data_IF_922047263093
#
_entry.id   IF_922047263093
#
_cell.length_a   1.000
_cell.length_b   1.000
_cell.length_c   1.000
_cell.angle_alpha   90.00
_cell.angle_beta   90.00
_cell.angle_gamma   90.00
#
_symmetry.space_group_name_H-M   'P 1'
#
loop_
_entity.id
_entity.type
_entity.pdbx_description
1 polymer ?
#
# COMPACT_ATOMS: atom_id res chain seq x y z
N UNK A 1 -65.54 23.14 12.02
CA UNK A 1 -64.07 22.75 12.67
C UNK A 1 -63.90 21.31 12.61
N UNK A 2 -64.80 20.35 12.40
CA UNK A 2 -64.32 18.77 12.30
C UNK A 2 -63.26 18.37 11.38
N UNK A 3 -63.33 19.40 9.96
CA UNK A 3 -62.86 18.60 8.90
C UNK A 3 -61.51 18.93 8.47
N UNK A 4 -60.98 20.07 8.96
CA UNK A 4 -59.56 20.60 9.14
C UNK A 4 -58.66 19.59 10.05
N UNK A 5 -59.12 19.38 11.17
CA UNK A 5 -58.68 18.83 11.81
C UNK A 5 -58.06 17.14 11.86
N UNK A 6 -59.12 16.75 10.71
CA UNK A 6 -59.33 15.28 10.53
C UNK A 6 -58.06 15.48 9.24
N UNK A 7 -58.03 16.16 8.60
CA UNK A 7 -57.08 16.24 7.24
C UNK A 7 -55.99 16.66 8.02
N UNK A 8 -55.91 17.35 8.80
CA UNK A 8 -54.06 17.59 9.69
C UNK A 8 -53.71 16.23 10.16
N UNK A 9 -54.50 15.52 10.75
CA UNK A 9 -54.06 14.51 11.66
C UNK A 9 -53.68 13.01 10.90
N UNK A 10 -54.83 12.84 9.04
CA UNK A 10 -54.38 11.90 8.08
C UNK A 10 -52.85 12.37 7.36
N UNK A 11 -52.59 14.03 7.24
CA UNK A 11 -51.63 14.21 6.67
C UNK A 11 -49.80 13.84 7.73
N UNK A 12 -50.94 14.12 8.98
CA UNK A 12 -49.28 14.30 10.12
C UNK A 12 -49.20 12.63 9.96
N UNK A 13 -50.13 11.78 9.80
CA UNK A 13 -49.79 10.34 9.87
C UNK A 13 -49.12 9.88 8.38
N UNK A 14 -49.57 10.50 7.66
CA UNK A 14 -48.90 9.64 6.44
C UNK A 14 -47.24 10.49 6.26
N UNK A 15 -46.83 11.44 6.62
CA UNK A 15 -45.42 12.12 7.14
C UNK A 15 -45.21 11.52 7.98
N UNK A 16 -45.82 10.88 9.19
CA UNK A 16 -44.92 9.98 10.28
C UNK A 16 -44.50 8.59 9.42
N UNK A 17 -45.70 8.38 8.72
CA UNK A 17 -45.69 6.83 7.86
C UNK A 17 -44.15 7.42 6.87
N UNK A 18 -44.39 8.05 6.15
CA UNK A 18 -43.27 8.19 4.49
C UNK A 18 -41.67 8.26 6.10
N UNK A 19 -41.94 8.89 6.97
CA UNK A 19 -40.54 9.47 7.65
C UNK A 19 -40.26 8.15 8.45
N UNK A 20 -40.77 7.19 9.00
CA UNK A 20 -40.49 5.69 8.82
C UNK A 20 -40.41 4.94 7.97
N UNK A 21 -40.80 5.00 6.25
CA UNK A 21 -40.13 4.74 5.22
C UNK A 21 -39.00 5.24 5.07
N UNK A 22 -38.59 5.82 5.24
CA UNK A 22 -37.29 6.73 5.10
C UNK A 22 -36.56 6.49 5.79
N UNK A 23 -36.28 5.85 7.30
CA UNK A 23 -35.58 4.95 8.01
C UNK A 23 -35.77 3.99 7.71
N UNK A 24 -34.95 3.77 6.61
CA UNK A 24 -34.52 2.47 6.65
C UNK A 24 -33.81 2.05 7.66
N UNK A 25 -34.20 1.68 8.97
CA UNK A 25 -33.71 0.97 9.47
C UNK A 25 -31.98 0.16 9.06
N UNK A 26 -31.13 0.80 9.59
CA UNK A 26 -30.02 -0.30 9.84
C UNK A 26 -30.09 -1.09 10.18
N UNK A 27 -30.37 -2.33 10.01
CA UNK A 27 -30.37 -3.35 10.74
C UNK A 27 -29.12 -3.48 11.09
N UNK A 28 -29.50 -4.31 12.42
CA UNK A 28 -28.01 -4.20 12.93
C UNK A 28 -27.33 -5.17 12.94
N UNK A 29 -26.09 -4.91 11.55
CA UNK A 29 -25.26 -5.46 11.00
C UNK A 29 -24.18 -5.39 11.81
N UNK A 30 -23.40 -6.60 11.95
CA UNK A 30 -22.53 -6.43 13.18
C UNK A 30 -20.89 -6.51 12.38
N UNK A 31 -19.75 -5.59 12.48
CA UNK A 31 -18.58 -5.41 12.38
C UNK A 31 -17.90 -6.72 13.03
N UNK A 32 -17.42 -7.46 11.91
CA UNK A 32 -16.86 -8.65 12.29
C UNK A 32 -15.06 -8.86 12.13
N UNK A 33 -14.65 -7.79 11.12
CA UNK A 33 -12.86 -7.54 10.74
C UNK A 33 -12.74 -5.87 10.07
N UNK A 34 -12.08 -5.66 10.92
CA UNK A 34 -11.57 -4.28 9.68
C UNK A 34 -9.86 -4.41 9.24
N UNK A 35 -9.57 -4.00 8.34
CA UNK A 35 -8.45 -3.96 7.72
C UNK A 35 -7.92 -2.27 7.51
N UNK A 36 -6.97 -1.92 8.08
CA UNK A 36 -6.61 -0.59 8.37
C UNK A 36 -5.37 -0.07 7.39
N UNK A 37 -5.20 0.42 6.62
CA UNK A 37 -3.99 0.91 6.32
C UNK A 37 -3.94 2.87 6.08
N UNK A 38 -2.71 3.02 6.46
CA UNK A 38 -2.51 4.28 6.97
C UNK A 38 -0.93 5.04 6.51
N UNK A 39 -0.80 6.12 5.87
CA UNK A 39 0.17 7.24 5.65
C UNK A 39 1.11 7.25 7.00
N UNK A 40 2.49 7.26 6.97
CA UNK A 40 3.80 7.41 7.72
C UNK A 40 3.31 9.12 8.08
N UNK A 41 3.80 9.35 9.54
CA UNK A 41 3.68 10.86 9.85
C UNK A 41 4.38 11.89 9.04
N UNK A 42 4.71 12.99 9.32
CA UNK A 42 5.02 14.10 9.25
C UNK A 42 6.67 13.52 9.33
N UNK A 43 7.59 14.01 8.13
CA UNK A 43 9.28 13.43 8.01
C UNK A 43 9.76 14.68 7.55
N UNK A 44 11.41 14.38 7.67
CA UNK A 44 12.00 15.03 6.72
C UNK A 44 11.36 15.01 5.46
N UNK A 45 11.79 15.91 4.41
CA UNK A 45 12.06 15.67 2.82
C UNK A 45 12.85 14.44 2.26
N UNK A 46 12.62 14.10 0.99
CA UNK A 46 13.51 12.81 0.41
C UNK A 46 14.83 13.85 -0.03
N UNK A 47 14.83 14.76 -0.62
CA UNK A 47 15.76 15.52 -1.05
C UNK A 47 15.59 16.89 -0.83
N UNK A 48 16.38 17.50 -0.81
CA UNK A 48 16.55 19.21 -0.48
C UNK A 48 16.89 19.73 -2.02
N UNK A 49 16.36 21.07 -2.03
CA UNK A 49 16.59 22.15 -3.25
C UNK A 49 18.58 22.05 -3.24
N UNK A 50 19.22 21.69 -4.50
CA UNK A 50 20.61 22.32 -4.41
C UNK A 50 21.13 23.70 -4.03
N UNK A 51 20.08 24.52 -4.75
CA UNK A 51 20.22 25.91 -4.48
C UNK A 51 20.54 26.39 -2.59
N UNK A 52 20.01 25.59 -1.73
CA UNK A 52 19.34 26.10 -0.65
C UNK A 52 19.98 24.52 0.27
N UNK A 53 20.82 23.99 -0.13
CA UNK A 53 21.55 22.57 0.92
C UNK A 53 21.62 22.79 1.76
N UNK A 54 23.13 23.50 1.85
CA UNK A 54 23.60 23.62 3.41
C UNK A 54 22.44 24.78 4.54
N UNK A 55 21.49 25.88 3.81
CA UNK A 55 20.55 26.33 4.82
C UNK A 55 19.51 25.53 5.33
N UNK A 56 19.43 24.40 4.70
CA UNK A 56 17.79 23.45 5.13
C UNK A 56 18.27 22.76 5.48
N UNK A 57 19.43 22.05 5.32
CA UNK A 57 19.55 20.63 6.05
C UNK A 57 19.52 20.40 7.96
N UNK A 58 19.95 21.34 8.29
CA UNK A 58 19.88 21.72 9.73
C UNK A 58 18.54 21.25 9.97
N UNK A 59 17.37 21.95 10.00
CA UNK A 59 16.05 21.81 10.24
C UNK A 59 15.71 20.39 10.76
N UNK A 60 16.89 19.26 9.56
CA UNK A 60 15.96 18.12 9.68
C UNK A 60 17.47 17.08 10.55
N UNK A 61 17.30 17.33 11.92
CA UNK A 61 18.82 16.77 12.68
C UNK A 61 18.57 14.81 12.34
N UNK A 62 17.16 14.12 12.41
CA UNK A 62 17.14 12.81 12.52
C UNK A 62 17.72 12.35 10.82
N UNK A 63 17.74 13.40 9.77
CA UNK A 63 17.92 12.50 7.87
C UNK A 63 16.57 13.01 7.67
N UNK A 64 17.50 12.95 6.59
CA UNK A 64 16.60 12.71 5.10
C UNK A 64 15.22 11.56 5.14
N UNK A 65 13.94 11.91 4.48
CA UNK A 65 13.47 10.69 4.93
C UNK A 65 12.43 10.31 6.24
N UNK A 66 13.22 10.57 6.99
CA UNK A 66 13.22 9.78 8.39
C UNK A 66 11.88 10.97 9.58
N UNK A 67 10.85 10.33 9.93
CA UNK A 67 10.00 10.49 10.30
C UNK A 67 10.04 11.76 11.80
N UNK A 68 9.44 12.71 11.73
CA UNK A 68 9.76 13.85 13.07
C UNK A 68 9.10 13.85 14.31
N UNK A 69 9.21 14.52 15.14
CA UNK A 69 8.47 14.26 16.38
C UNK A 69 6.72 15.13 15.96
N UNK A 70 6.54 15.95 14.94
CA UNK A 70 5.59 16.16 14.68
C UNK A 70 4.63 14.73 14.39
N UNK A 71 5.35 14.00 13.20
CA UNK A 71 4.78 12.41 12.79
C UNK A 71 4.75 11.77 13.80
N UNK A 72 5.47 11.66 14.42
CA UNK A 72 5.35 10.99 15.81
C UNK A 72 4.24 10.71 16.45
N UNK A 73 3.70 12.32 16.72
CA UNK A 73 2.26 12.90 17.22
C UNK A 73 1.30 12.69 16.74
N UNK A 74 1.59 12.67 15.66
CA UNK A 74 0.33 13.05 14.41
C UNK A 74 -0.34 10.95 14.33
N UNK A 75 0.80 10.02 14.68
CA UNK A 75 0.65 8.61 14.83
C UNK A 75 -0.02 7.91 15.85
N UNK A 76 0.16 8.80 17.21
CA UNK A 76 -0.19 8.48 17.88
C UNK A 76 -1.68 8.75 18.34
N UNK A 77 -1.53 10.12 17.66
CA UNK A 77 -3.16 10.20 17.85
C UNK A 77 -4.27 9.71 16.93
N UNK A 78 -4.01 9.17 15.92
CA UNK A 78 -4.51 8.49 14.65
C UNK A 78 -4.71 6.84 15.67
N UNK A 79 -3.85 6.26 16.40
CA UNK A 79 -3.67 5.27 16.94
C UNK A 79 -5.23 5.67 18.14
N UNK A 80 -4.79 6.35 18.65
CA UNK A 80 -5.81 6.83 20.05
C UNK A 80 -7.33 7.28 19.33
N UNK A 81 -7.62 7.43 17.88
CA UNK A 81 -8.65 7.63 16.86
C UNK A 81 -9.13 6.30 16.90
N UNK A 82 -8.40 5.23 16.10
CA UNK A 82 -8.55 4.19 15.98
C UNK A 82 -9.26 3.58 17.23
N UNK A 83 -8.73 3.29 18.48
CA UNK A 83 -8.89 2.80 19.58
C UNK A 83 -10.57 3.15 20.01
N UNK A 84 -10.33 4.30 19.98
CA UNK A 84 -11.88 4.73 20.24
C UNK A 84 -13.15 4.05 19.46
N UNK A 85 -12.47 4.32 18.09
CA UNK A 85 -13.25 3.66 16.84
C UNK A 85 -13.95 2.19 16.59
N UNK A 86 -12.69 1.65 17.45
CA UNK A 86 -12.57 0.13 17.19
C UNK A 86 -12.52 -0.56 18.51
N UNK A 87 -13.25 -0.14 20.01
CA UNK A 87 -12.97 -0.55 21.08
C UNK A 87 -13.88 -1.66 21.60
N UNK A 88 -15.15 -1.62 20.90
CA UNK A 88 -16.06 -2.88 20.90
C UNK A 88 -15.80 -3.75 19.90
N UNK A 89 -14.77 -3.72 18.89
CA UNK A 89 -14.05 -4.85 18.09
C UNK A 89 -13.03 -5.46 19.05
N UNK A 90 -12.21 -4.52 19.73
CA UNK A 90 -10.71 -5.27 20.13
C UNK A 90 -10.41 -4.23 21.50
N UNK A 91 -11.20 -4.88 22.55
CA UNK A 91 -11.16 -4.07 23.37
C UNK A 91 -9.46 -3.95 24.07
N UNK A 92 -8.82 -4.75 23.51
CA UNK A 92 -7.75 -4.68 24.49
C UNK A 92 -6.49 -5.43 23.50
N UNK A 93 -5.30 -5.15 23.62
CA UNK A 93 -4.30 -6.31 22.41
C UNK A 93 -4.40 -7.27 22.88
N UNK A 94 -4.30 -8.66 21.67
CA UNK A 94 -4.32 -9.82 21.93
C UNK A 94 -3.42 -10.09 20.69
N UNK A 95 -2.31 -11.16 20.95
CA UNK A 95 -1.71 -11.23 19.65
C UNK A 95 -2.19 -12.20 18.40
N UNK A 96 -3.86 -12.80 18.69
CA UNK A 96 -4.36 -13.72 17.99
C UNK A 96 -5.09 -12.99 17.43
N UNK A 97 -5.72 -11.77 17.78
CA UNK A 97 -6.65 -10.54 17.69
C UNK A 97 -6.60 -9.51 16.24
N UNK A 98 -4.78 -9.41 15.93
CA UNK A 98 -4.24 -8.17 15.72
C UNK A 98 -2.79 -8.53 14.79
N UNK A 99 -2.89 -8.13 13.41
CA UNK A 99 -1.99 -8.56 12.44
C UNK A 99 -1.08 -6.64 12.31
N UNK A 100 0.28 -6.97 12.52
CA UNK A 100 0.39 -5.32 11.93
C UNK A 100 1.61 -5.57 10.82
N UNK A 101 1.37 -4.67 9.90
CA UNK A 101 2.63 -5.27 8.85
C UNK A 101 2.87 -3.68 8.74
N UNK A 102 4.30 -3.44 8.03
CA UNK A 102 4.90 -2.06 7.78
C UNK A 102 5.51 -2.32 6.21
N UNK A 103 5.71 -1.50 5.75
CA UNK A 103 6.70 -1.44 4.23
C UNK A 103 8.25 -1.22 5.25
N UNK A 104 9.47 -1.69 4.86
CA UNK A 104 10.45 -1.83 5.26
C UNK A 104 11.07 -0.29 4.98
N UNK A 105 11.16 0.78 5.34
CA UNK A 105 11.33 1.90 6.14
C UNK A 105 11.02 2.11 7.27
N UNK A 106 11.86 3.33 7.78
CA UNK A 106 12.22 3.43 8.91
C UNK A 106 11.20 4.27 9.23
N UNK A 107 10.49 5.80 8.37
CA UNK A 107 9.03 6.05 9.30
C UNK A 107 8.16 5.59 8.88
N UNK A 108 7.79 4.43 8.46
CA UNK A 108 6.73 3.49 8.22
C UNK A 108 6.83 2.65 9.58
N UNK A 109 7.46 2.26 9.96
CA UNK A 109 8.01 1.17 11.39
C UNK A 109 7.71 2.17 12.56
N UNK A 110 8.85 3.24 12.62
CA UNK A 110 8.35 4.18 13.72
C UNK A 110 6.73 4.47 13.21
N UNK A 111 5.92 5.03 12.33
CA UNK A 111 5.09 5.27 12.40
C UNK A 111 4.10 4.33 13.38
N UNK A 112 4.25 3.10 12.70
CA UNK A 112 3.09 2.01 13.20
C UNK A 112 3.17 1.72 14.77
N UNK A 113 4.78 2.14 15.27
CA UNK A 113 5.15 2.25 16.69
C UNK A 113 4.73 3.20 17.68
N UNK A 114 4.05 4.05 17.32
CA UNK A 114 3.36 5.63 17.25
C UNK A 114 2.17 5.46 17.36
N UNK A 115 1.52 4.64 16.77
CA UNK A 115 0.56 4.72 16.39
C UNK A 115 -0.24 3.78 17.31
N UNK A 116 0.41 2.13 17.36
CA UNK A 116 0.13 1.24 18.40
C UNK A 116 0.17 1.84 19.70
N UNK A 117 1.10 2.67 20.03
CA UNK A 117 1.06 3.22 21.62
C UNK A 117 -0.16 3.91 21.81
N UNK A 118 -0.35 4.92 20.78
CA UNK A 118 -2.20 5.31 20.98
C UNK A 118 -2.67 4.42 20.59
N UNK A 119 -3.05 3.34 20.14
CA UNK A 119 -4.10 2.41 20.14
C UNK A 119 -4.35 1.38 21.45
N UNK A 120 -2.71 1.28 21.54
CA UNK A 120 -2.95 0.15 23.02
C UNK A 120 -2.26 0.44 24.05
N UNK A 121 -2.81 1.26 24.63
CA UNK A 121 -1.48 1.68 26.04
C UNK A 121 -1.66 0.59 27.01
N UNK A 122 -0.37 0.55 27.70
CA UNK A 122 -0.66 -0.88 28.62
C UNK A 122 -1.29 -0.78 29.70
N UNK A 123 -2.38 -1.96 29.68
CA UNK A 123 -2.71 -2.08 31.38
C UNK A 123 -2.19 -2.40 32.80
N UNK A 124 -2.90 -1.98 33.48
CA UNK A 124 -2.01 -1.39 34.58
C UNK A 124 -1.26 -3.14 35.07
N UNK A 125 -1.76 -4.36 35.08
CA UNK A 125 -1.55 -5.37 35.50
C UNK A 125 -0.41 -6.29 33.96
N UNK A 126 -0.34 -5.28 33.21
CA UNK A 126 0.93 -5.68 32.03
C UNK A 126 2.06 -4.60 32.14
N UNK A 127 1.52 -3.68 33.39
CA UNK A 127 2.88 -2.74 33.25
C UNK A 127 3.62 -2.94 33.88
N UNK A 128 4.80 -4.50 33.74
CA UNK A 128 5.27 -4.68 34.98
C UNK A 128 6.76 -3.90 35.49
N UNK A 129 7.04 -3.07 34.59
CA UNK A 129 8.29 -1.82 34.39
C UNK A 129 7.85 -0.23 33.95
N UNK A 130 6.47 -0.34 34.74
CA UNK A 130 5.91 1.65 34.60
C UNK A 130 5.93 1.86 33.01
N UNK A 131 5.89 1.17 32.16
CA UNK A 131 6.39 1.82 30.97
C UNK A 131 5.17 2.16 30.62
N UNK A 132 4.99 3.13 29.56
CA UNK A 132 4.02 3.73 28.71
C UNK A 132 3.65 3.14 27.83
N UNK A 133 4.11 2.32 27.40
CA UNK A 133 4.41 1.65 25.67
C UNK A 133 4.64 0.39 26.27
N UNK A 134 3.59 -0.54 25.03
CA UNK A 134 3.69 -1.60 25.16
C UNK A 134 4.54 -2.68 23.93
N UNK A 135 5.32 -3.34 24.05
CA UNK A 135 6.00 -3.83 22.70
C UNK A 135 4.72 -4.82 22.47
N UNK A 136 4.71 -4.50 20.38
CA UNK A 136 3.22 -4.89 19.44
C UNK A 136 4.50 -5.70 18.84
N UNK A 137 4.35 -6.65 18.16
CA UNK A 137 4.44 -6.80 16.60
C UNK A 137 4.52 -6.22 15.44
N UNK A 138 5.45 -5.73 14.90
CA UNK A 138 5.49 -5.14 13.28
C UNK A 138 6.08 -6.10 12.67
N UNK A 139 5.84 -6.88 11.19
CA UNK A 139 6.51 -7.45 10.41
C UNK A 139 6.89 -6.33 8.96
N UNK A 140 7.73 -6.68 8.26
CA UNK A 140 8.18 -6.05 7.41
C UNK A 140 8.47 -7.16 5.94
N UNK A 141 7.95 -6.74 5.27
CA UNK A 141 9.24 -7.56 3.86
C UNK A 141 10.20 -6.39 2.96
N UNK A 142 11.22 -7.32 2.74
CA UNK A 142 11.97 -6.54 2.10
C UNK A 142 11.24 -5.76 1.04
N UNK A 143 12.00 -4.33 0.96
CA UNK A 143 11.32 -3.44 -0.05
C UNK A 143 10.88 -4.15 -1.81
N UNK A 144 12.09 -4.80 -2.38
CA UNK A 144 12.37 -5.18 -3.50
C UNK A 144 11.22 -6.58 -3.50
N UNK A 145 11.03 -7.00 -3.05
CA UNK A 145 10.13 -8.19 -2.61
C UNK A 145 8.37 -7.84 -2.02
N UNK A 146 8.33 -6.52 -1.70
CA UNK A 146 7.02 -6.75 -1.25
C UNK A 146 6.01 -5.30 -2.44
N UNK A 147 5.31 -6.37 -2.83
CA UNK A 147 4.80 -5.81 -3.93
C UNK A 147 3.43 -5.41 -3.45
N UNK A 148 2.75 -5.75 -1.99
CA UNK A 148 1.31 -5.01 -2.14
C UNK A 148 1.71 -3.78 -1.15
N UNK A 149 2.13 -3.58 -0.54
CA UNK A 149 2.71 -2.61 0.24
C UNK A 149 3.43 -1.57 -0.60
N UNK A 150 4.34 -2.19 -0.46
CA UNK A 150 5.90 -1.34 -1.38
C UNK A 150 6.02 -1.05 -2.82
N UNK A 151 5.14 -0.34 -3.31
CA UNK A 151 3.99 -0.28 -4.72
C UNK A 151 5.46 0.95 -5.74
N UNK A 152 6.92 1.31 -5.23
CA UNK A 152 7.14 2.06 -5.99
C UNK A 152 8.53 1.52 -5.64
N UNK A 153 9.00 0.43 -5.15
CA UNK A 153 10.08 -0.07 -4.87
C UNK A 153 10.01 -1.08 -5.57
N UNK A 154 9.33 -2.23 -5.20
CA UNK A 154 8.90 -3.39 -5.84
C UNK A 154 9.41 -3.48 -7.30
N UNK A 155 9.96 -5.11 -7.05
CA UNK A 155 10.60 -5.58 -8.37
C UNK A 155 9.62 -6.05 -9.80
N UNK A 156 9.20 -4.61 -10.31
CA UNK A 156 8.33 -5.27 -11.20
C UNK A 156 8.51 -4.52 -12.28
N UNK A 157 9.12 -3.85 -13.63
CA UNK A 157 9.81 -3.39 -14.71
C UNK A 157 8.89 -3.08 -15.63
N UNK A 158 7.56 -4.04 -15.48
CA UNK A 158 6.88 -3.71 -17.21
C UNK A 158 5.83 -2.73 -16.32
N UNK A 159 5.41 -1.76 -15.39
CA UNK A 159 4.43 -0.48 -15.38
C UNK A 159 5.12 0.62 -15.27
N UNK A 160 7.07 0.36 -15.01
CA UNK A 160 7.72 1.87 -14.97
C UNK A 160 8.10 1.82 -16.97
N UNK A 161 8.44 0.48 -16.97
CA UNK A 161 8.60 0.56 -18.87
C UNK A 161 7.32 0.79 -19.49
N UNK A 162 5.84 0.81 -19.37
CA UNK A 162 5.01 1.25 -19.45
C UNK A 162 4.84 3.08 -20.09
N UNK A 163 4.85 3.76 -18.49
CA UNK A 163 5.22 4.53 -18.35
C UNK A 163 6.21 5.13 -19.13
N UNK A 164 7.25 5.22 -19.00
CA UNK A 164 8.37 6.00 -19.50
C UNK A 164 8.45 5.58 -20.83
N UNK A 165 8.04 4.34 -21.58
CA UNK A 165 7.98 4.28 -23.46
C UNK A 165 6.85 5.18 -23.74
N UNK A 166 5.38 4.81 -23.23
CA UNK A 166 4.53 5.28 -23.98
C UNK A 166 3.76 6.78 -23.33
N UNK A 167 3.46 6.82 -21.60
CA UNK A 167 2.77 7.83 -20.97
C UNK A 167 3.40 8.81 -21.31
N UNK A 168 4.81 8.82 -20.96
CA UNK A 168 5.46 9.99 -20.79
C UNK A 168 5.82 10.77 -22.49
N UNK A 169 5.46 9.75 -23.48
CA UNK A 169 5.45 10.81 -24.63
C UNK A 169 4.29 10.44 -25.32
N UNK A 170 3.18 10.86 -24.55
CA UNK A 170 1.55 11.10 -24.83
C UNK A 170 1.46 12.85 -25.08
N UNK A 171 0.80 12.89 -26.06
CA UNK A 171 0.08 14.22 -25.92
C UNK A 171 -0.26 14.71 -25.23
N UNK A 172 -1.01 14.14 -24.17
CA UNK A 172 -1.52 14.72 -23.17
C UNK A 172 -0.20 15.27 -21.81
N UNK A 173 0.80 14.54 -22.09
CA UNK A 173 2.24 14.93 -21.29
C UNK A 173 2.86 16.31 -21.66
N UNK A 174 2.76 15.92 -23.06
CA UNK A 174 3.54 17.16 -24.28
C UNK A 174 2.50 18.36 -23.71
N UNK A 175 1.30 18.65 -24.01
CA UNK A 175 0.77 19.48 -23.50
C UNK A 175 0.48 19.95 -22.30
N UNK A 176 1.11 19.42 -21.33
CA UNK A 176 1.12 20.18 -19.97
C UNK A 176 2.59 20.59 -19.71
N UNK A 177 3.53 20.07 -20.53
CA UNK A 177 5.05 20.27 -20.49
C UNK A 177 5.22 21.88 -20.97
N UNK A 178 4.43 21.74 -22.43
CA UNK A 178 4.44 23.13 -22.85
C UNK A 178 3.75 24.32 -22.12
N UNK A 179 1.82 23.84 -21.60
CA UNK A 179 1.41 24.73 -21.29
C UNK A 179 2.38 25.64 -19.81
N UNK A 180 2.81 24.51 -19.02
CA UNK A 180 3.64 25.02 -17.67
C UNK A 180 4.91 25.31 -17.71
N UNK A 181 6.01 25.47 -18.90
CA UNK A 181 7.01 25.80 -19.40
C UNK A 181 7.42 26.55 -18.58
N UNK A 182 7.45 27.82 -18.72
CA UNK A 182 7.41 28.78 -17.47
C UNK A 182 7.56 28.99 -16.37
N UNK A 183 6.95 27.84 -15.69
CA UNK A 183 6.64 27.35 -14.70
C UNK A 183 8.16 26.55 -14.23
N UNK A 184 8.45 25.30 -14.99
CA UNK A 184 8.85 24.71 -14.68
C UNK A 184 10.50 25.46 -15.04
N UNK A 185 10.94 26.34 -15.62
CA UNK A 185 12.12 26.95 -15.98
C UNK A 185 11.98 28.02 -14.73
N UNK A 186 11.09 28.30 -13.86
CA UNK A 186 11.43 29.37 -12.78
C UNK A 186 11.33 28.36 -11.89
N UNK A 187 11.12 27.33 -11.66
CA UNK A 187 11.30 25.95 -10.64
C UNK A 187 12.77 25.44 -10.39
N UNK A 188 13.30 25.91 -12.08
CA UNK A 188 14.38 24.80 -12.34
C UNK A 188 15.83 26.25 -11.59
N UNK A 189 15.59 27.21 -12.11
CA UNK A 189 16.36 28.31 -11.57
C UNK A 189 16.06 28.63 -9.83
N UNK A 190 15.11 28.13 -9.28
CA UNK A 190 14.90 28.72 -7.91
C UNK A 190 15.51 27.46 -7.02
N UNK A 191 14.90 26.46 -7.84
CA UNK A 191 15.35 25.17 -6.62
C UNK A 191 17.32 24.44 -7.09
N UNK A 192 17.55 24.58 -8.04
CA UNK A 192 18.67 24.09 -8.84
C UNK A 192 18.55 22.74 -9.21
N UNK A 193 16.78 22.28 -8.83
CA UNK A 193 16.47 20.55 -9.43
C UNK A 193 16.62 20.89 -10.77
N UNK A 194 16.68 19.57 -11.39
CA UNK A 194 16.35 18.95 -12.63
C UNK A 194 15.19 18.25 -12.95
N UNK A 195 14.37 19.22 -13.27
CA UNK A 195 13.02 18.79 -14.12
C UNK A 195 12.63 18.54 -15.43
N UNK A 196 12.93 17.58 -15.63
CA UNK A 196 12.59 16.59 -17.30
C UNK A 196 11.75 17.06 -17.30
N UNK A 197 10.80 16.33 -17.17
CA UNK A 197 9.21 15.60 -16.70
C UNK A 197 8.74 16.82 -15.95
N UNK A 198 6.62 16.49 -15.98
CA UNK A 198 5.74 17.05 -15.41
C UNK A 198 6.01 15.91 -13.71
N UNK A 199 6.49 14.68 -13.86
CA UNK A 199 6.33 13.66 -12.63
C UNK A 199 7.42 13.91 -11.97
N UNK A 200 8.90 14.49 -12.30
CA UNK A 200 9.91 15.04 -11.33
C UNK A 200 9.74 16.22 -10.54
N UNK A 201 7.85 17.07 -10.81
CA UNK A 201 7.54 18.29 -9.63
C UNK A 201 7.33 17.51 -8.70
N UNK A 202 7.47 16.16 -8.38
CA UNK A 202 7.57 15.13 -6.99
C UNK A 202 8.59 16.17 -6.05
N UNK A 203 9.71 15.88 -6.59
CA UNK A 203 11.04 16.60 -5.69
C UNK A 203 10.46 17.67 -4.68
N UNK A 204 10.06 18.59 -6.00
CA UNK A 204 9.27 20.14 -5.69
C UNK A 204 8.16 20.28 -4.25
N UNK A 205 7.17 19.37 -4.62
CA UNK A 205 6.15 19.46 -3.71
C UNK A 205 6.64 18.37 -2.49
N UNK A 206 7.47 17.24 -2.97
CA UNK A 206 7.76 17.01 -1.34
C UNK A 206 8.25 17.61 0.11
N UNK A 207 9.42 18.50 -0.15
CA UNK A 207 10.07 19.73 0.08
C UNK A 207 8.96 20.32 0.96
N UNK A 208 7.93 21.33 -0.36
CA UNK A 208 7.69 22.00 0.16
C UNK A 208 6.15 21.77 1.38
N UNK A 209 5.85 20.18 0.75
CA UNK A 209 5.03 20.15 1.42
C UNK A 209 5.21 19.21 3.11
N UNK A 210 6.56 18.95 2.89
CA UNK A 210 7.35 18.62 4.17
C UNK A 210 7.36 20.05 5.08
N UNK A 211 7.81 21.17 4.74
CA UNK A 211 8.34 22.27 5.04
C UNK A 211 6.62 23.34 5.69
N UNK A 212 6.01 22.87 4.78
CA UNK A 212 4.21 23.56 5.28
C UNK A 212 4.00 22.69 6.17
N UNK A 213 4.61 20.78 6.34
CA UNK A 213 3.76 20.43 7.75
C UNK A 213 4.49 21.14 8.94
N UNK A 214 5.55 21.63 8.72
CA UNK A 214 6.06 21.64 10.06
C UNK A 214 6.33 23.16 10.40
N UNK A 215 5.30 24.46 9.40
CA UNK A 215 5.02 25.89 9.39
C UNK A 215 6.19 26.70 8.91
N UNK A 216 7.36 25.77 8.00
CA UNK A 216 8.84 26.66 7.50
C UNK A 216 8.65 27.13 6.59
N UNK A 217 7.46 27.30 5.34
CA UNK A 217 7.33 27.26 4.24
C UNK A 217 7.60 29.15 3.90
N UNK A 218 6.85 29.72 5.06
CA UNK A 218 6.77 31.53 4.88
C UNK A 218 7.84 31.71 5.39
N UNK A 219 8.90 31.39 6.12
CA UNK A 219 9.95 31.36 7.04
C UNK A 219 11.14 32.02 6.01
N UNK A 220 11.54 30.96 5.14
CA UNK A 220 12.32 30.45 3.95
C UNK A 220 12.59 31.18 2.76
N UNK A 221 11.62 31.17 1.89
CA UNK A 221 11.16 31.23 0.76
C UNK A 221 10.66 32.88 0.40
N UNK A 222 11.04 33.65 0.14
CA UNK A 222 10.58 34.88 -0.69
C UNK A 222 9.52 34.42 -1.90
N UNK A 223 9.92 33.83 -2.72
CA UNK A 223 9.44 33.39 -4.53
C UNK A 223 8.43 32.62 -4.16
N UNK A 224 8.16 32.02 -2.88
CA UNK A 224 6.93 30.89 -2.54
C UNK A 224 5.41 31.71 -2.15
N UNK A 225 4.53 31.41 -2.52
CA UNK A 225 3.26 31.73 -1.69
C UNK A 225 2.05 30.72 -1.67
N UNK A 226 1.41 30.99 -1.74
CA UNK A 226 0.01 29.91 -1.13
C UNK A 226 -0.48 29.51 -3.02
N UNK A 227 -0.86 30.64 -3.78
CA UNK A 227 -1.00 30.20 -4.93
C UNK A 227 0.12 29.08 -5.99
N UNK A 228 1.27 29.65 -5.69
CA UNK A 228 2.00 28.89 -6.76
C UNK A 228 2.34 27.31 -5.87
N UNK A 229 2.20 27.55 -4.60
CA UNK A 229 2.14 26.23 -3.86
C UNK A 229 1.25 24.80 -3.73
N UNK A 230 -0.30 25.90 -4.37
CA UNK A 230 -1.25 24.90 -4.90
C UNK A 230 -1.36 24.29 -6.36
N UNK A 231 -0.42 25.83 -7.27
CA UNK A 231 0.30 25.15 -8.56
C UNK A 231 0.45 23.84 -8.54
N UNK A 232 1.66 24.37 -7.88
CA UNK A 232 2.66 22.82 -7.35
C UNK A 232 1.82 22.00 -7.49
N UNK A 233 0.82 21.57 -5.57
CA UNK A 233 0.05 20.74 -5.68
C UNK A 233 -0.66 20.07 -7.11
N UNK A 234 -1.10 20.67 -7.67
CA UNK A 234 -2.42 20.09 -8.64
C UNK A 234 -1.46 19.82 -9.65
N UNK A 235 -0.06 20.12 -10.14
CA UNK A 235 0.31 19.26 -10.98
C UNK A 235 0.97 18.37 -10.31
N UNK A 236 1.55 18.18 -9.19
CA UNK A 236 1.95 16.81 -8.31
C UNK A 236 0.64 15.52 -8.26
N UNK A 237 -0.47 16.43 -7.94
CA UNK A 237 -1.57 15.28 -8.22
C UNK A 237 -1.94 15.00 -9.61
N UNK A 238 -1.66 15.81 -10.61
CA UNK A 238 -1.79 15.26 -12.00
C UNK A 238 -1.36 14.10 -12.36
N UNK A 239 0.32 14.58 -11.84
CA UNK A 239 1.49 13.61 -12.71
C UNK A 239 0.96 12.52 -11.46
N UNK A 240 0.51 12.48 -10.36
CA UNK A 240 0.58 11.04 -9.20
C UNK A 240 -0.78 10.21 -10.39
N UNK A 241 -2.00 11.09 -10.51
CA UNK A 241 -3.04 10.50 -10.93
C UNK A 241 -2.83 9.65 -12.42
N UNK A 242 -2.20 10.77 -13.13
CA UNK A 242 -1.62 9.73 -14.41
C UNK A 242 -0.92 8.86 -14.34
N UNK A 243 -0.09 8.31 -13.65
CA UNK A 243 0.56 7.06 -12.90
C UNK A 243 -0.45 6.26 -13.27
N UNK A 244 -1.27 6.42 -11.50
CA UNK A 244 -1.38 5.54 -10.57
C UNK A 244 -2.88 4.80 -11.69
N UNK A 245 -3.69 5.80 -12.52
CA UNK A 245 -4.75 5.51 -13.14
C UNK A 245 -4.73 4.77 -14.52
N UNK A 246 -3.71 4.94 -15.16
CA UNK A 246 -3.48 4.20 -16.15
C UNK A 246 -3.72 2.58 -16.04
N UNK A 247 -4.63 1.95 -16.95
CA UNK A 247 -5.43 0.77 -16.73
C UNK A 247 -4.12 -0.32 -17.67
N UNK A 248 -2.78 0.05 -17.48
CA UNK A 248 -2.09 -0.92 -17.90
C UNK A 248 -0.72 -1.05 -16.53
N UNK A 249 -1.22 -0.06 -15.49
CA UNK A 249 -0.29 0.44 -14.61
C UNK A 249 -0.84 -0.05 -13.09
N UNK A 250 -1.88 -0.22 -13.55
CA UNK A 250 -2.81 0.34 -11.65
C UNK A 250 -3.25 -1.77 -11.60
N UNK A 251 -2.81 -2.65 -12.47
CA UNK A 251 -3.26 -3.66 -11.92
C UNK A 251 -1.79 -4.08 -10.94
N UNK A 252 -0.57 -3.72 -11.69
CA UNK A 252 0.56 -4.04 -10.90
C UNK A 252 1.35 -3.41 -9.74
N UNK A 253 0.47 -2.10 -9.48
CA UNK A 253 0.22 -1.29 -8.59
C UNK A 253 -0.39 -0.92 -7.51
N UNK A 254 -1.83 -1.19 -8.02
CA UNK A 254 -3.04 -1.08 -6.61
C UNK A 254 -3.75 -2.50 -6.27
N UNK A 255 -3.52 -3.30 -7.42
CA UNK A 255 -4.46 -4.67 -7.45
C UNK A 255 -3.81 -5.23 -7.01
N UNK A 256 -2.56 -5.81 -6.29
CA UNK A 256 -2.32 -6.30 -5.54
C UNK A 256 -2.35 -5.94 -3.80
N UNK A 257 -2.66 -5.15 -3.12
CA UNK A 257 -3.27 -4.44 -1.95
C UNK A 257 -4.40 -4.96 -2.17
N UNK A 258 -5.00 -4.02 -3.21
CA UNK A 258 -6.50 -4.81 -3.56
C UNK A 258 -6.88 -6.25 -3.30
N UNK A 259 -6.11 -7.03 -4.03
CA UNK A 259 -6.36 -8.50 -3.70
C UNK A 259 -6.33 -9.07 -2.31
N UNK A 260 -5.15 -8.47 -1.74
CA UNK A 260 -4.62 -9.18 -0.61
C UNK A 260 -5.76 -8.78 0.24
N UNK A 261 -6.19 -7.42 0.16
CA UNK A 261 -7.63 -7.21 1.29
C UNK A 261 -8.69 -8.03 1.22
N UNK A 262 -9.05 -8.31 -0.16
CA UNK A 262 -10.75 -8.79 -0.31
C UNK A 262 -10.14 -10.56 -0.21
N UNK A 263 -9.00 -11.18 -0.54
CA UNK A 263 -8.49 -12.32 0.09
C UNK A 263 -8.72 -12.39 1.67
N UNK A 264 -8.51 -11.30 2.48
CA UNK A 264 -8.69 -11.55 4.12
C UNK A 264 -10.35 -11.24 4.60
N UNK A 265 -10.75 -10.43 3.54
CA UNK A 265 -12.57 -10.23 3.89
C UNK A 265 -12.77 -11.75 3.74
N UNK A 266 -12.64 -12.38 2.03
CA UNK A 266 -13.24 -13.71 2.27
C UNK A 266 -12.63 -14.83 2.89
N UNK A 267 -11.23 -14.59 3.41
CA UNK A 267 -11.36 -15.98 4.66
C UNK A 267 -12.28 -15.56 5.84
N UNK A 268 -12.60 -14.03 6.19
CA UNK A 268 -12.57 -13.98 7.26
C UNK A 268 -14.28 -14.65 7.58
N UNK A 269 -15.13 -13.96 6.16
CA UNK A 269 -16.56 -14.66 5.53
C UNK A 269 -16.75 -16.02 5.82
N UNK A 270 -15.77 -16.43 5.43
CA UNK A 270 -15.95 -18.16 5.61
C UNK A 270 -15.26 -18.61 6.37
N UNK A 271 -14.49 -18.56 7.36
CA UNK A 271 -14.59 -18.60 8.67
C UNK A 271 -13.41 -19.78 8.48
N UNK A 272 -12.80 -19.29 7.29
CA UNK A 272 -11.17 -20.56 7.54
C UNK A 272 -10.17 -19.93 7.92
N UNK A 273 -9.96 -18.61 7.91
CA UNK A 273 -9.12 -18.14 8.49
C UNK A 273 -9.15 -18.06 10.34
N UNK A 274 -7.89 -17.55 11.05
CA UNK A 274 -8.05 -17.62 12.27
C UNK A 274 -8.88 -16.51 12.74
N UNK A 275 -10.63 -17.41 13.63
CA UNK A 275 -11.63 -16.66 13.78
C UNK A 275 -11.55 -15.64 15.08
N UNK A 276 -10.33 -15.73 15.77
CA UNK A 276 -9.78 -14.89 16.53
C UNK A 276 -9.19 -13.34 16.11
N UNK A 277 -8.88 -13.58 14.32
CA UNK A 277 -8.20 -12.38 14.11
C UNK A 277 -9.19 -11.34 13.64
N UNK A 278 -9.39 -9.73 14.52
CA UNK A 278 -10.16 -8.76 14.06
C UNK A 278 -9.92 -7.60 13.34
N UNK A 279 -8.61 -7.15 13.91
CA UNK A 279 -7.96 -6.21 13.16
C UNK A 279 -6.70 -6.81 12.46
N UNK A 280 -6.20 -6.17 10.91
CA UNK A 280 -5.09 -6.30 10.24
C UNK A 280 -4.74 -4.68 9.88
N UNK A 281 -3.61 -4.30 10.33
CA UNK A 281 -2.87 -2.97 9.59
C UNK A 281 -2.01 -3.17 8.75
N UNK A 282 -1.58 -2.26 8.07
CA UNK A 282 -0.68 -1.88 7.33
C UNK A 282 -0.18 -0.30 7.71
N UNK A 283 1.30 -0.21 7.59
CA UNK A 283 1.89 1.24 7.49
C UNK A 283 2.55 1.73 6.54
N UNK A 284 2.19 2.50 5.75
CA UNK A 284 2.54 2.54 4.50
C UNK A 284 2.88 4.04 4.23
N UNK A 285 2.81 4.47 2.64
CA UNK A 285 3.02 5.39 2.33
C UNK A 285 1.81 6.20 1.46
N UNK A 286 1.78 7.63 1.08
CA UNK A 286 0.93 7.98 0.30
C UNK A 286 0.60 7.16 -1.22
N UNK A 287 1.29 6.69 -1.73
CA UNK A 287 1.56 6.24 -3.05
C UNK A 287 0.83 4.87 -2.88
N UNK A 288 1.16 3.87 -2.11
CA UNK A 288 -0.09 2.79 -1.96
C UNK A 288 -1.54 3.21 -1.20
N UNK A 289 -2.03 4.14 -1.01
CA UNK A 289 -3.34 4.66 -0.77
C UNK A 289 -3.77 5.02 -1.93
N UNK A 290 -2.78 6.17 -2.79
CA UNK A 290 -3.43 6.20 -3.77
C UNK A 290 -3.41 5.00 -5.07
N UNK A 291 -2.48 4.27 -4.97
CA UNK A 291 -2.71 3.02 -5.78
C UNK A 291 -3.91 2.21 -5.36
N UNK A 292 -4.43 1.86 -4.36
CA UNK A 292 -5.56 1.08 -3.71
C UNK A 292 -6.37 2.04 -4.07
N UNK A 293 -7.14 3.49 -4.37
CA UNK A 293 -7.92 3.84 -4.81
C UNK A 293 -8.27 4.08 -6.17
N UNK A 294 -6.88 4.20 -6.87
CA UNK A 294 -6.87 3.70 -8.77
C UNK A 294 -7.51 2.52 -8.77
N UNK A 295 -6.79 1.36 -7.90
CA UNK A 295 -7.69 -0.21 -8.22
C UNK A 295 -9.06 -0.16 -8.06
N UNK A 296 -9.45 0.76 -7.32
CA UNK A 296 -11.48 0.91 -7.12
C UNK A 296 -11.83 2.09 -7.99
N UNK A 297 -11.40 2.41 -8.95
CA UNK A 297 -11.62 3.33 -9.23
C UNK A 297 -12.28 4.59 -9.14
N UNK A 298 -11.38 5.02 -7.92
CA UNK A 298 -11.69 6.13 -6.78
C UNK A 298 -10.37 7.16 -7.24
N UNK A 299 -10.93 8.59 -8.70
CA UNK A 299 -9.76 9.01 -8.98
C UNK A 299 -10.30 10.65 -8.54
N UNK A 300 -10.89 11.05 -7.16
CA UNK A 300 -10.96 12.61 -6.73
C UNK A 300 -9.78 12.98 -6.27
N UNK A 301 -9.32 14.06 -6.76
CA UNK A 301 -8.36 14.72 -6.11
C UNK A 301 -7.97 15.25 -5.32
N UNK A 302 -9.66 15.53 -4.35
CA UNK A 302 -9.39 15.77 -3.07
C UNK A 302 -9.36 15.24 -1.95
N UNK A 303 -9.00 13.42 -1.94
CA UNK A 303 -8.96 12.63 -1.85
C UNK A 303 -7.09 12.59 -1.58
N UNK A 304 -6.61 13.54 -1.70
CA UNK A 304 -5.08 13.02 -1.80
C UNK A 304 -4.84 13.09 -0.59
N UNK A 305 -3.84 11.93 0.10
CA UNK A 305 -3.30 11.61 1.56
C UNK A 305 -2.36 12.80 2.02
N UNK A 306 -3.02 13.12 3.03
CA UNK A 306 -1.98 13.95 4.59
C UNK A 306 -1.76 12.90 4.87
N UNK A 307 -0.53 13.54 5.66
CA UNK A 307 0.25 12.95 6.92
C UNK A 307 -0.25 12.16 7.94
N UNK A 308 -0.78 10.91 8.25
CA UNK A 308 -1.22 9.95 8.58
C UNK A 308 -2.52 9.71 8.16
N UNK A 309 -3.11 9.85 7.42
CA UNK A 309 -3.64 9.64 6.62
C UNK A 309 -4.36 7.71 6.49
N UNK A 310 -5.68 7.81 6.68
CA UNK A 310 -5.81 6.53 7.29
C UNK A 310 -7.08 6.26 6.37
N UNK A 311 -7.07 4.65 5.63
CA UNK A 311 -8.06 3.41 4.88
C UNK A 311 -8.30 2.86 5.83
N UNK A 312 -9.49 2.51 5.86
CA UNK A 312 -9.93 1.54 6.76
C UNK A 312 -11.47 0.50 5.95
N UNK A 313 -11.09 -0.74 5.86
CA UNK A 313 -11.91 -1.78 5.14
C UNK A 313 -12.40 -2.30 6.09
N UNK A 314 -14.04 -2.02 6.21
CA UNK A 314 -14.44 -2.90 7.46
C UNK A 314 -15.97 -3.53 6.86
N UNK A 315 -15.83 -4.79 7.28
CA UNK A 315 -16.34 -6.20 6.80
C UNK A 315 -17.63 -6.35 8.03
N UNK A 316 -18.79 -6.22 7.38
CA UNK A 316 -19.98 -6.44 8.04
C UNK A 316 -20.86 -7.90 7.87
N UNK A 317 -21.07 -8.59 8.85
CA UNK A 317 -22.42 -9.69 8.91
C UNK A 317 -23.67 -9.02 9.27
N UNK A 318 -24.73 -9.10 8.02
CA UNK A 318 -25.51 -8.58 8.11
C UNK A 318 -26.80 -9.43 8.49
N UNK A 319 -28.11 -9.38 9.06
CA UNK A 319 -29.15 -10.17 9.53
C UNK A 319 -29.19 -11.38 9.12
N UNK A 320 -29.34 -11.32 7.50
CA UNK A 320 -29.69 -12.09 6.88
C UNK A 320 -28.08 -13.23 6.34
N UNK A 321 -27.09 -13.09 7.53
CA UNK A 321 -25.98 -14.00 7.03
C UNK A 321 -25.44 -13.42 5.89
N UNK A 322 -25.43 -12.60 5.17
CA UNK A 322 -24.77 -12.14 3.93
C UNK A 322 -23.33 -10.79 4.61
N UNK A 323 -22.78 -10.70 3.65
CA UNK A 323 -21.44 -9.86 4.27
C UNK A 323 -21.41 -8.66 2.91
N UNK A 324 -21.22 -7.94 3.76
CA UNK A 324 -20.75 -6.34 3.36
C UNK A 324 -19.55 -5.47 3.29
N UNK A 325 -18.80 -4.75 2.70
CA UNK A 325 -17.82 -4.08 2.85
C UNK A 325 -18.07 -2.56 2.86
N UNK A 326 -17.81 -1.73 3.84
CA UNK A 326 -17.51 -0.07 3.89
C UNK A 326 -15.85 -0.09 3.52
N UNK A 327 -16.10 0.92 2.61
CA UNK A 327 -14.76 1.37 2.80
C UNK A 327 -14.40 3.04 3.49
N UNK A 328 -13.89 3.39 4.25
CA UNK A 328 -14.08 4.62 5.06
C UNK A 328 -12.42 5.01 5.12
N UNK A 329 -12.42 6.81 4.89
CA UNK A 329 -11.28 7.43 4.38
C UNK A 329 -11.30 8.28 5.59
N UNK A 330 -10.06 8.92 5.92
CA UNK A 330 -9.83 10.43 7.39
C UNK A 330 -8.49 10.74 6.57
N UNK A 331 -8.76 11.66 5.44
CA UNK A 331 -7.69 11.84 4.54
C UNK A 331 -6.46 12.79 5.74
N UNK A 332 -7.61 13.59 6.88
CA UNK A 332 -6.01 13.99 7.64
C UNK A 332 -6.73 13.64 9.07
N UNK A 333 -5.67 14.18 10.43
CA UNK A 333 -6.27 13.83 11.74
C UNK A 333 -7.66 14.73 11.83
N UNK A 334 -7.42 16.20 11.38
CA UNK A 334 -8.83 17.37 11.28
C UNK A 334 -9.82 17.14 11.11
N UNK A 335 -9.39 15.97 9.52
CA UNK A 335 -11.01 15.75 8.96
C UNK A 335 -11.66 14.72 9.34
N UNK A 336 -13.17 14.50 9.56
CA UNK A 336 -14.23 13.91 9.56
C UNK A 336 -13.55 12.28 8.66
N UNK A 337 -14.21 11.59 9.31
CA UNK A 337 -13.90 10.24 8.45
C UNK A 337 -15.12 9.73 7.26
N UNK A 338 -14.92 9.94 6.20
CA UNK A 338 -15.88 9.67 4.86
C UNK A 338 -16.26 8.61 4.55
N UNK A 339 -17.82 8.13 4.35
CA UNK A 339 -17.30 6.98 3.64
C UNK A 339 -17.51 7.05 2.21
N UNK A 340 -16.45 6.34 1.47
CA UNK A 340 -16.58 6.06 0.24
C UNK A 340 -17.25 5.36 -0.80
N UNK A 341 -17.49 6.00 -1.93
CA UNK A 341 -18.73 5.32 -2.85
C UNK A 341 -17.52 4.82 -3.84
N UNK A 342 -17.61 3.67 -4.08
CA UNK A 342 -17.23 3.01 -4.98
C UNK A 342 -18.04 2.56 -6.78
N UNK A 343 -17.78 3.05 -7.25
CA UNK A 343 -18.48 3.69 -8.94
C UNK A 343 -19.17 2.27 -9.27
N UNK A 344 -18.57 1.03 -8.76
CA UNK A 344 -19.20 0.08 -9.21
C UNK A 344 -20.24 -0.59 -8.45
N UNK A 345 -20.15 -0.20 -7.34
CA UNK A 345 -20.87 -1.00 -5.59
C UNK A 345 -21.73 -0.23 -4.95
N UNK A 346 -21.37 1.32 -5.01
CA UNK A 346 -21.78 2.25 -3.69
C UNK A 346 -21.06 2.26 -2.96
N UNK A 347 -21.31 2.64 -1.85
CA UNK A 347 -21.14 3.14 -0.22
C UNK A 347 -21.16 1.62 0.66
N UNK A 348 -22.30 1.03 0.50
CA UNK A 348 -22.15 -0.59 1.14
C UNK A 348 -22.49 -1.25 0.00
N UNK A 349 -21.08 -2.27 -0.03
CA UNK A 349 -20.50 -3.17 -0.99
C UNK A 349 -21.06 -4.55 -1.06
N UNK A 350 -21.84 -5.55 -1.26
CA UNK A 350 -21.64 -6.86 -1.60
C UNK A 350 -20.04 -7.62 -1.41
N UNK A 351 -19.87 -8.28 -0.63
CA UNK A 351 -18.44 -8.81 -0.70
C UNK A 351 -18.34 -9.61 -1.79
N UNK A 352 -19.10 -10.13 -1.89
CA UNK A 352 -18.78 -10.92 -3.43
C UNK A 352 -18.34 -10.01 -4.98
N UNK A 353 -18.95 -8.99 -4.73
CA UNK A 353 -19.05 -8.33 -5.28
C UNK A 353 -17.57 -7.48 -5.56
N UNK A 354 -17.44 -7.18 -4.62
CA UNK A 354 -15.88 -6.65 -3.78
C UNK A 354 -14.82 -7.79 -4.37
N UNK A 355 -14.68 -9.05 -3.96
CA UNK A 355 -13.89 -9.92 -4.42
C UNK A 355 -13.75 -10.02 -5.87
N UNK A 356 -15.03 -10.26 -6.73
CA UNK A 356 -14.82 -10.29 -8.14
C UNK A 356 -14.17 -9.12 -8.79
N UNK A 357 -14.47 -7.98 -8.62
CA UNK A 357 -13.73 -6.83 -8.29
C UNK A 357 -12.15 -6.73 -8.42
N UNK A 358 -12.17 -7.69 -7.37
CA UNK A 358 -10.71 -7.63 -6.98
C UNK A 358 -9.72 -8.64 -8.05
N UNK A 359 -10.73 -9.89 -8.02
CA UNK A 359 -10.05 -10.93 -9.49
C UNK A 359 -10.05 -10.16 -11.05
N UNK A 360 -11.01 -8.89 -11.01
CA UNK A 360 -11.14 -8.35 -12.36
C UNK A 360 -9.70 -7.47 -12.46
N UNK A 361 -9.18 -7.17 -11.69
CA UNK A 361 -7.92 -6.09 -11.41
C UNK A 361 -6.63 -7.11 -11.17
N UNK A 362 -6.98 -8.22 -10.78
CA UNK A 362 -5.74 -8.56 -10.61
C UNK A 362 -4.43 -9.47 -11.40
N UNK A 363 -3.54 -9.62 -11.41
CA UNK A 363 -2.75 -9.95 -12.48
C UNK A 363 -2.29 -11.11 -11.88
N UNK A 364 -2.43 -12.24 -12.95
CA UNK A 364 -2.70 -13.44 -13.07
C UNK A 364 -1.46 -14.17 -12.42
N UNK A 365 -0.15 -14.25 -13.23
CA UNK A 365 0.58 -14.56 -12.95
C UNK A 365 1.87 -13.30 -13.23
N UNK A 366 2.08 -13.14 -11.98
CA UNK A 366 2.87 -11.70 -11.31
C UNK A 366 4.54 -11.90 -11.84
N UNK A 367 5.04 -12.96 -11.74
CA UNK A 367 6.58 -12.50 -12.64
C UNK A 367 6.19 -12.86 -14.02
N UNK A 368 5.52 -13.59 -14.49
CA UNK A 368 5.60 -13.48 -15.90
C UNK A 368 5.02 -12.22 -16.65
N UNK A 369 4.03 -11.69 -16.12
CA UNK A 369 3.11 -10.49 -16.23
C UNK A 369 4.81 -9.27 -15.87
N UNK A 370 5.15 -9.12 -14.89
CA UNK A 370 6.39 -8.13 -14.82
C UNK A 370 7.73 -8.75 -15.34
N UNK A 371 7.63 -9.14 -16.23
CA UNK A 371 8.87 -9.64 -17.01
C UNK A 371 9.81 -10.03 -16.24
N UNK A 372 9.51 -10.83 -15.24
CA UNK A 372 10.75 -11.13 -14.21
C UNK A 372 10.84 -12.78 -14.76
N UNK A 373 10.07 -13.82 -14.92
CA UNK A 373 10.51 -14.73 -15.72
C UNK A 373 10.73 -14.42 -16.81
N UNK A 374 12.00 -14.83 -17.12
CA UNK A 374 12.43 -15.18 -18.90
C UNK A 374 11.56 -16.52 -19.31
N UNK A 375 10.62 -16.61 -20.72
CA UNK A 375 10.15 -17.64 -20.96
C UNK A 375 11.15 -18.83 -21.32
N UNK A 376 11.49 -19.25 -20.88
CA UNK A 376 12.27 -20.54 -20.76
C UNK A 376 12.10 -21.19 -22.52
N UNK A 377 12.94 -20.41 -23.18
CA UNK A 377 12.61 -20.82 -24.86
C UNK A 377 12.48 -22.15 -24.97
N UNK A 378 11.78 -23.59 -25.57
CA UNK A 378 11.65 -24.64 -25.26
C UNK A 378 13.05 -25.31 -26.13
N UNK A 379 13.17 -24.44 -26.76
CA UNK A 379 14.93 -24.97 -27.06
C UNK A 379 15.87 -24.58 -26.44
N UNK A 380 15.93 -24.24 -25.62
CA UNK A 380 16.76 -23.83 -24.43
C UNK A 380 16.83 -25.10 -22.76
N UNK A 381 15.33 -25.10 -22.71
CA UNK A 381 15.31 -26.51 -22.26
C UNK A 381 15.28 -27.79 -22.87
N UNK A 382 15.58 -27.94 -23.98
CA UNK A 382 15.51 -28.69 -24.65
C UNK A 382 17.67 -29.20 -24.38
N UNK A 383 18.00 -28.00 -25.25
CA UNK A 383 19.53 -28.04 -24.89
C UNK A 383 20.43 -28.62 -23.26
N UNK A 384 19.50 -28.17 -22.58
CA UNK A 384 19.52 -28.27 -20.93
C UNK A 384 19.68 -29.85 -20.42
N UNK A 385 18.36 -30.18 -20.78
CA UNK A 385 18.37 -31.55 -20.88
C UNK A 385 19.31 -32.42 -21.44
N UNK A 386 19.96 -32.06 -22.46
CA UNK A 386 20.90 -32.82 -23.45
C UNK A 386 22.57 -32.85 -22.67
N UNK A 387 22.31 -31.43 -22.32
CA UNK A 387 23.81 -31.47 -21.54
C UNK A 387 23.79 -32.16 -20.35
N UNK A 388 22.89 -32.24 -20.27
CA UNK A 388 22.63 -33.13 -18.33
C UNK A 388 22.36 -34.38 -18.90
N UNK A 389 22.01 -34.99 -19.78
CA UNK A 389 22.18 -36.34 -20.22
C UNK A 389 23.27 -37.00 -20.80
N UNK A 390 24.10 -36.19 -21.41
CA UNK A 390 25.21 -36.15 -21.90
C UNK A 390 26.47 -36.59 -20.47
N UNK A 391 25.98 -35.47 -19.91
CA UNK A 391 26.92 -35.42 -18.17
C UNK A 391 26.88 -36.40 -17.38
N UNK A 392 25.56 -37.01 -17.47
CA UNK A 392 25.48 -38.26 -16.63
C UNK A 392 25.92 -39.64 -17.59
N UNK A 393 25.83 -39.38 -18.54
CA UNK A 393 26.09 -40.59 -19.76
C UNK A 393 27.68 -40.37 -19.65
N UNK A 394 28.45 -39.24 -19.36
CA UNK A 394 30.18 -39.29 -19.69
C UNK A 394 30.68 -39.89 -17.84
N UNK A 395 29.77 -39.65 -16.66
CA UNK A 395 30.04 -40.09 -15.47
C UNK A 395 29.84 -41.22 -15.54
N UNK A 396 28.60 -42.24 -16.15
CA UNK A 396 28.75 -43.69 -15.94
C UNK A 396 29.50 -44.55 -17.08
N UNK A 397 30.25 -43.99 -17.58
CA UNK A 397 31.07 -44.44 -18.79
C UNK A 397 32.54 -44.45 -18.09
N UNK A 398 33.19 -43.03 -17.10
CA UNK A 398 34.59 -42.43 -16.79
C UNK A 398 34.36 -43.94 -15.52
N UNK A 399 32.95 -44.22 -14.82
CA UNK A 399 33.04 -44.97 -13.62
C UNK A 399 33.22 -46.45 -14.10
N UNK A 400 32.43 -46.70 -14.96
CA UNK A 400 32.51 -48.37 -15.89
C UNK A 400 34.05 -48.47 -16.23
N UNK A 401 34.48 -47.52 -16.85
CA UNK A 401 36.29 -47.84 -17.58
C UNK A 401 37.77 -47.89 -15.60
N UNK A 402 37.21 -46.80 -14.66
CA UNK A 402 37.51 -46.97 -13.42
C UNK A 402 37.54 -48.72 -12.93
N UNK A 403 36.74 -49.36 -12.98
CA UNK A 403 35.88 -50.96 -12.67
C UNK A 403 37.02 -51.59 -13.73
N UNK A 404 36.76 -51.41 -14.75
CA UNK A 404 37.58 -52.58 -15.52
C UNK A 404 38.85 -52.43 -15.45
N UNK A 405 39.36 -51.12 -14.96
CA UNK A 405 40.85 -50.76 -14.65
C UNK A 405 41.17 -51.73 -13.69
N UNK A 406 40.10 -51.50 -12.52
CA UNK A 406 40.47 -51.85 -11.19
C UNK A 406 40.62 -53.54 -11.22
N UNK A 407 39.60 -54.40 -11.96
CA UNK A 407 39.01 -55.83 -12.57
C UNK A 407 40.90 -56.02 -13.10
N UNK A 408 41.27 -55.77 -14.24
CA UNK A 408 42.04 -56.21 -15.07
C UNK A 408 43.82 -55.51 -14.08
N UNK A 409 43.36 -54.72 -13.24
CA UNK A 409 45.07 -54.80 -12.02
C UNK A 409 44.90 -56.27 -11.29
N UNK A 410 43.73 -56.52 -10.74
CA UNK A 410 43.40 -57.64 -10.17
C UNK A 410 43.38 -59.32 -10.76
N UNK A 411 42.64 -59.40 -11.85
CA UNK A 411 43.13 -60.13 -12.36
C UNK A 411 45.37 -60.60 -12.79
N UNK A 412 45.55 -59.02 -13.40
CA UNK A 412 47.14 -59.64 -13.35
C UNK A 412 47.68 -59.47 -12.37
N UNK A 413 47.49 -59.37 -11.13
CA UNK A 413 47.99 -59.79 -9.66
C UNK A 413 47.58 -61.39 -9.46
N UNK A 414 46.80 -61.63 -9.62
CA UNK A 414 46.29 -63.30 -9.52
C UNK A 414 46.76 -63.85 -10.57
N UNK A 415 47.20 -63.65 -12.21
CA UNK A 415 47.95 -64.34 -12.84
C UNK A 415 49.37 -64.25 -12.24
N UNK A 416 50.41 -63.81 -11.86
CA UNK A 416 51.50 -63.31 -11.12
C UNK A 416 51.91 -64.01 -10.20
N UNK A 417 50.45 -64.37 -9.04
CA UNK A 417 50.15 -65.36 -7.87
C UNK A 417 50.48 -67.24 -8.99
N UNK A 418 50.50 -66.85 -9.36
CA UNK A 418 50.02 -68.44 -10.14
C UNK A 418 51.03 -69.13 -10.77
N UNK A 419 51.89 -68.27 -11.55
CA UNK A 419 53.22 -69.18 -12.41
C UNK A 419 54.77 -69.02 -11.33
N UNK A 420 55.05 -70.18 -10.46
CA UNK A 420 55.62 -69.63 -10.16
C UNK A 420 56.74 -70.21 -11.47
N UNK A 421 58.18 -69.44 -11.02
CA UNK A 421 59.46 -70.07 -11.62
C UNK A 421 59.90 -70.91 -11.60
#
# INVERSE_FOLDING_TARGET
MTTLENKLHLALSTIGLLIMLFHKSNGDRQLIFVHVMWRHGARAPLTLFPSEYDQTIQNWPNGLGELTPLGILQQFQLGTFLRQRYEKLIPKYKSDAIYIRSTDSNRTIMSAMANLAGMFPPENSQNILNLTWQPIPIHTIPKTLDKVLDVTYSTCPYPDHVFYSEEMNSETVRAIMEEKAALFDFLRERTGLEIPTFTDIFDVYDLLNCEKAHNMVETNRTWMNEALFKEIEDLFLKSTLHYYSNSKITPFRGGPLLQSVAEVLMKKAKRIYNDQLKYMAYSAHETGIIAFFTSMQIYNTSLIPDFAACIMTELYEEEDGTYTVDILYKRSLKEEVQVLELPWCGTVCNLETFINWSNNIAVKDWEKECGLRREENFSELQQRREVIFLSVALIVAITGLCILSVMYYQLKTLIKLKIPD
#
